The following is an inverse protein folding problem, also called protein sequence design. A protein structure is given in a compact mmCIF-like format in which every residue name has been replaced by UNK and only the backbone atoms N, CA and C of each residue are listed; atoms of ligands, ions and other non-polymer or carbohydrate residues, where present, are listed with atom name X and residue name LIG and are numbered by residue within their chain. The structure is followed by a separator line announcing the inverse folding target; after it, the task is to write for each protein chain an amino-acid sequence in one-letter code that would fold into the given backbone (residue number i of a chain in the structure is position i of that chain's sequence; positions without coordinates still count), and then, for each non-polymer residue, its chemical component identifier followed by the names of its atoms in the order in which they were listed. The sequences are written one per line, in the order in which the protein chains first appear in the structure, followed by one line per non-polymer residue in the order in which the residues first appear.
data_IF_635896580917
#
_entry.id   IF_635896580917
#
_cell.length_a   1.000
_cell.length_b   1.000
_cell.length_c   1.000
_cell.angle_alpha   90.00
_cell.angle_beta   90.00
_cell.angle_gamma   90.00
#
_symmetry.space_group_name_H-M   'P 1'
#
loop_
_entity.id
_entity.type
_entity.pdbx_description
1 polymer ?
#
# COMPACT_ATOMS: atom_id res chain seq x y z
N UNK A 1 20.17 -11.58 -3.33
CA UNK A 1 20.21 -10.11 -3.58
C UNK A 1 18.80 -9.98 -2.90
N UNK A 2 19.06 -8.37 -2.78
CA UNK A 2 18.35 -7.67 -1.67
C UNK A 2 17.52 -6.96 -2.89
N UNK A 3 16.08 -7.36 -2.50
CA UNK A 3 15.19 -6.08 -2.95
C UNK A 3 14.76 -4.84 -2.59
N UNK A 4 14.28 -3.89 -3.41
CA UNK A 4 14.11 -2.69 -2.62
C UNK A 4 12.17 -2.66 -2.51
N UNK A 5 12.18 -2.15 -1.50
CA UNK A 5 10.70 -1.98 -0.98
C UNK A 5 10.39 -0.61 -0.54
N UNK A 6 9.00 -0.12 -1.15
CA UNK A 6 8.28 0.99 -0.74
C UNK A 6 7.57 0.14 0.46
N UNK A 7 7.13 0.91 1.73
CA UNK A 7 6.35 0.53 2.62
C UNK A 7 5.43 1.94 3.32
N UNK A 8 4.16 1.55 3.57
CA UNK A 8 2.60 2.21 3.96
C UNK A 8 1.97 1.77 4.88
N UNK A 9 1.95 2.46 5.88
CA UNK A 9 1.39 2.28 7.18
C UNK A 9 -0.04 3.51 6.88
N UNK A 10 -0.95 3.21 6.68
CA UNK A 10 -2.32 4.27 6.31
C UNK A 10 -3.58 3.66 7.55
N UNK A 11 -3.83 5.06 7.91
CA UNK A 11 -5.26 4.54 8.90
C UNK A 11 -6.25 4.90 8.02
N UNK A 12 -7.34 3.74 8.09
CA UNK A 12 -8.68 3.81 6.77
C UNK A 12 -9.48 3.48 7.92
N UNK A 13 -10.92 4.48 7.80
CA UNK A 13 -12.23 4.43 8.69
C UNK A 13 -12.76 2.67 8.34
N UNK A 14 -12.94 1.77 9.69
CA UNK A 14 -13.35 0.30 8.99
C UNK A 14 -14.29 0.22 8.25
N UNK A 15 -15.54 1.38 7.59
CA UNK A 15 -16.53 1.29 7.40
C UNK A 15 -16.22 1.18 5.54
N UNK A 16 -15.03 1.64 5.54
CA UNK A 16 -14.34 2.19 4.34
C UNK A 16 -13.33 0.89 3.41
N UNK A 17 -12.88 -0.15 4.71
CA UNK A 17 -12.26 -1.19 4.18
C UNK A 17 -12.02 -1.77 2.81
N UNK A 18 -13.74 -2.33 2.87
CA UNK A 18 -14.14 -2.97 1.31
C UNK A 18 -13.59 -2.15 0.29
N UNK A 19 -14.18 -1.10 -0.20
CA UNK A 19 -14.03 0.41 -0.94
C UNK A 19 -12.24 0.53 -1.05
N UNK A 20 -11.40 0.70 0.07
CA UNK A 20 -10.06 0.54 -0.26
C UNK A 20 -9.82 -0.34 -0.66
N UNK A 21 -10.19 -1.86 -0.50
CA UNK A 21 -9.89 -3.34 -0.70
C UNK A 21 -10.04 -2.84 -2.78
N UNK A 22 -11.25 -2.67 -2.84
CA UNK A 22 -11.54 -2.93 -4.48
C UNK A 22 -10.06 -2.02 -5.61
N UNK A 23 -9.83 -0.58 -4.44
CA UNK A 23 -9.50 0.01 -5.55
C UNK A 23 -7.61 -0.14 -5.26
N UNK A 24 -7.23 -1.05 -4.06
CA UNK A 24 -5.97 -1.64 -4.29
C UNK A 24 -5.90 -3.24 -4.95
N UNK A 25 -6.61 -3.26 -5.58
CA UNK A 25 -7.14 -4.40 -5.90
C UNK A 25 -6.61 -3.51 -7.80
N UNK A 26 -7.11 -2.72 -8.29
CA UNK A 26 -7.29 -1.90 -9.00
C UNK A 26 -5.71 -1.61 -9.48
N UNK A 27 -5.01 -1.06 -8.28
CA UNK A 27 -3.88 -0.55 -8.24
C UNK A 27 -2.57 -1.33 -8.36
N UNK A 28 -2.79 -2.59 -7.63
CA UNK A 28 -1.84 -3.41 -7.35
C UNK A 28 -1.55 -4.00 -8.86
N UNK A 29 -2.78 -4.72 -9.91
CA UNK A 29 -2.58 -5.11 -10.87
C UNK A 29 -1.80 -3.49 -12.15
N UNK A 30 -2.30 -2.66 -12.31
CA UNK A 30 -1.34 -2.08 -12.23
C UNK A 30 0.31 -1.72 -12.58
N UNK A 31 0.60 -2.07 -11.23
CA UNK A 31 1.66 -1.53 -10.72
C UNK A 31 2.76 -2.74 -11.06
N UNK A 32 1.84 -4.25 -11.22
CA UNK A 32 2.55 -5.47 -11.36
C UNK A 32 2.56 -5.20 -12.91
N UNK A 33 1.87 -4.81 -13.49
CA UNK A 33 1.61 -5.06 -15.28
C UNK A 33 2.82 -3.80 -15.44
N UNK A 34 3.35 -2.77 -14.88
CA UNK A 34 4.39 -1.90 -15.17
C UNK A 34 6.01 -3.05 -14.69
N UNK A 35 5.81 -4.43 -14.07
CA UNK A 35 6.79 -4.57 -13.10
C UNK A 35 7.70 -4.82 -11.90
N UNK A 36 6.39 -3.88 -10.76
CA UNK A 36 6.71 -4.23 -10.06
C UNK A 36 6.93 -6.56 -9.67
N UNK A 37 7.48 -6.29 -8.30
CA UNK A 37 7.45 -7.75 -8.60
C UNK A 37 6.39 -8.34 -7.22
N UNK A 38 5.91 -7.37 -6.15
CA UNK A 38 4.74 -7.57 -5.49
C UNK A 38 4.37 -6.47 -4.96
N UNK A 39 2.96 -6.49 -4.73
CA UNK A 39 2.25 -5.49 -4.25
C UNK A 39 1.05 -6.25 -3.23
N UNK A 40 1.59 -5.98 -1.91
CA UNK A 40 0.49 -6.39 -0.69
C UNK A 40 -0.10 -5.41 -0.39
N UNK A 41 -1.41 -6.11 0.18
CA UNK A 41 -2.06 -4.84 1.25
C UNK A 41 -2.46 -5.89 2.77
N UNK A 42 -2.38 -5.23 3.44
CA UNK A 42 -2.95 -5.91 4.86
C UNK A 42 -3.75 -5.25 5.41
N UNK A 43 -4.94 -5.81 6.24
CA UNK A 43 -5.93 -5.02 6.99
C UNK A 43 -5.01 -5.57 8.23
N UNK A 44 -4.84 -4.09 9.21
CA UNK A 44 -4.66 -4.92 10.76
C UNK A 44 -6.01 -6.20 11.44
N UNK A 45 -5.32 -6.29 11.95
CA UNK A 45 -6.38 -7.27 13.13
C UNK A 45 -5.88 -7.18 14.48
N UNK A 46 -4.67 -7.82 14.64
CA UNK A 46 -4.99 -7.94 16.49
C UNK A 46 -3.51 -6.69 16.29
N UNK A 47 -3.71 -5.29 16.48
CA UNK A 47 -2.69 -4.46 16.02
C UNK A 47 -2.32 -3.79 17.59
N UNK A 48 -2.61 -4.30 18.86
CA UNK A 48 -1.88 -3.95 20.29
C UNK A 48 -0.67 -4.78 20.88
N UNK A 49 0.61 -4.72 20.04
CA UNK A 49 1.27 -5.76 20.15
C UNK A 49 2.07 -5.06 21.21
N UNK A 50 2.59 -6.13 22.13
CA UNK A 50 3.41 -5.32 22.69
C UNK A 50 5.39 -4.76 23.13
N UNK A 51 5.38 -5.65 21.42
CA UNK A 51 6.54 -5.61 21.20
C UNK A 51 6.69 -3.97 19.78
N UNK A 52 7.69 -3.37 20.09
CA UNK A 52 8.18 -2.42 19.89
C UNK A 52 6.65 -0.92 19.65
N UNK A 53 7.09 -0.54 18.61
CA UNK A 53 5.65 0.56 18.90
C UNK A 53 4.15 0.51 18.34
N UNK A 54 3.24 0.30 18.64
CA UNK A 54 2.02 -0.27 17.83
C UNK A 54 1.93 0.58 16.85
N UNK A 55 1.49 0.59 15.96
CA UNK A 55 0.76 1.33 14.31
C UNK A 55 -0.32 2.08 15.37
N UNK A 56 -1.13 1.74 15.76
CA UNK A 56 -2.40 2.79 16.48
C UNK A 56 -1.58 3.84 17.02
N UNK A 57 -0.80 3.73 18.05
CA UNK A 57 -0.09 5.15 18.76
C UNK A 57 0.82 5.38 17.94
N UNK A 58 1.51 4.81 16.87
CA UNK A 58 2.55 5.10 16.33
C UNK A 58 1.94 6.27 15.31
N UNK A 59 0.94 5.99 14.46
CA UNK A 59 0.50 6.96 13.56
C UNK A 59 -1.14 7.70 14.32
N UNK A 60 -1.72 7.44 15.21
CA UNK A 60 -2.39 8.40 15.86
C UNK A 60 -3.75 7.32 15.04
N UNK A 61 -4.14 6.75 15.54
CA UNK A 61 -5.48 6.40 14.75
C UNK A 61 -6.38 6.39 15.76
N UNK A 62 -7.61 7.19 14.96
CA UNK A 62 -8.66 7.69 14.96
C UNK A 62 -9.84 6.78 15.59
N UNK A 63 -10.51 7.12 17.05
CA UNK A 63 -11.79 5.90 16.92
C UNK A 63 -12.63 5.22 15.58
N UNK A 64 -12.99 3.95 15.04
CA UNK A 64 -13.75 3.40 14.20
C UNK A 64 -12.57 3.60 12.67
N UNK A 65 -11.41 4.12 13.04
CA UNK A 65 -10.07 3.46 11.98
C UNK A 65 -9.54 2.16 12.18
N UNK A 66 -8.80 1.83 11.34
CA UNK A 66 -7.77 0.52 10.92
C UNK A 66 -6.85 1.04 10.41
N UNK A 67 -5.74 0.22 10.61
CA UNK A 67 -4.64 0.37 9.63
C UNK A 67 -4.46 -0.57 8.75
N UNK A 68 -4.13 -0.19 7.33
CA UNK A 68 -3.60 -1.08 6.34
C UNK A 68 -2.17 -0.82 6.01
N UNK A 69 -1.61 -1.75 6.46
CA UNK A 69 0.13 -1.96 6.11
C UNK A 69 0.28 -2.63 4.69
N UNK A 70 0.70 -1.84 3.91
CA UNK A 70 0.93 -2.28 2.46
C UNK A 70 2.58 -2.31 2.05
N UNK A 71 3.16 -2.74 0.88
CA UNK A 71 3.95 -2.97 0.55
C UNK A 71 4.26 -2.96 -1.09
N UNK A 72 5.18 -2.87 -1.69
CA UNK A 72 5.67 -2.60 -2.82
C UNK A 72 7.00 -3.02 -3.02
N UNK A 73 7.42 -4.30 -4.00
CA UNK A 73 8.77 -4.55 -4.01
C UNK A 73 9.58 -4.26 -5.44
N UNK A 74 10.47 -4.25 -5.45
CA UNK A 74 11.31 -3.67 -6.94
C UNK A 74 12.32 -4.69 -6.78
N UNK A 75 13.14 -4.40 -8.01
CA UNK A 75 14.24 -5.36 -8.12
C UNK A 75 15.58 -4.67 -7.63
N UNK A 76 14.77 -3.20 -7.52
CA UNK A 76 16.23 -2.10 -6.97
C UNK A 76 15.94 -0.34 -6.72
N UNK A 77 16.79 0.55 -6.52
CA UNK A 77 15.87 1.80 -6.33
C UNK A 77 15.25 2.42 -7.88
N UNK A 78 16.15 1.93 -8.81
CA UNK A 78 16.23 2.31 -10.50
C UNK A 78 14.97 1.98 -11.12
N UNK A 79 14.52 0.16 -10.54
CA UNK A 79 13.54 -0.34 -10.58
C UNK A 79 12.20 0.78 -10.58
N UNK A 80 12.09 0.89 -9.26
CA UNK A 80 10.86 1.66 -8.54
C UNK A 80 11.15 2.51 -9.04
N UNK A 81 12.11 3.33 -9.52
CA UNK A 81 11.48 4.95 -9.90
C UNK A 81 11.04 4.87 -11.53
N UNK A 82 11.66 3.40 -12.23
CA UNK A 82 10.79 3.46 -13.75
C UNK A 82 9.45 3.01 -13.55
N UNK A 83 8.89 1.86 -12.83
CA UNK A 83 8.01 1.26 -12.83
C UNK A 83 6.73 2.27 -12.13
N UNK A 84 7.23 3.62 -11.39
CA UNK A 84 6.48 4.46 -10.77
C UNK A 84 6.10 5.34 -12.19
N UNK A 85 7.54 5.68 -13.09
CA UNK A 85 6.91 6.64 -13.90
C UNK A 85 6.24 6.22 -14.55
N UNK A 86 5.87 5.00 -15.00
CA UNK A 86 5.19 4.31 -16.19
C UNK A 86 3.74 4.10 -15.37
N UNK A 87 3.44 3.89 -14.32
CA UNK A 87 2.19 3.58 -13.42
C UNK A 87 1.26 5.08 -13.39
N UNK A 88 1.90 6.04 -13.39
CA UNK A 88 2.12 7.48 -12.65
C UNK A 88 1.34 8.13 -14.69
N UNK A 89 1.95 7.79 -15.65
CA UNK A 89 1.36 7.66 -17.06
C UNK A 89 0.03 6.92 -17.60
N UNK A 90 -0.06 5.63 -16.54
CA UNK A 90 -1.08 5.09 -17.12
C UNK A 90 -2.17 5.17 -16.86
N UNK A 91 -3.07 5.34 -18.05
CA UNK A 91 -4.89 5.64 -17.84
C UNK A 91 -5.54 5.26 -16.59
N UNK A 92 -5.48 3.86 -16.41
CA UNK A 92 -6.18 3.22 -15.53
C UNK A 92 -5.90 4.13 -13.96
N UNK A 93 -4.85 3.99 -13.64
CA UNK A 93 -4.17 5.48 -12.43
C UNK A 93 -4.62 6.65 -12.40
N UNK A 94 -4.33 6.96 -13.78
CA UNK A 94 -4.98 9.04 -13.97
C UNK A 94 -6.40 8.50 -13.59
N UNK A 95 -7.40 7.58 -14.76
CA UNK A 95 -8.64 7.62 -14.56
C UNK A 95 -9.60 7.04 -12.44
N UNK A 96 -8.22 6.72 -11.82
CA UNK A 96 -8.63 6.59 -9.95
C UNK A 96 -8.53 7.73 -9.41
N UNK A 97 -7.56 8.17 -9.94
CA UNK A 97 -7.74 9.45 -9.11
C UNK A 97 -8.19 11.02 -9.38
N UNK A 98 -8.97 10.60 -10.44
CA UNK A 98 -10.26 11.82 -10.51
C UNK A 98 -11.15 12.04 -9.21
#
# INVERSE_FOLDING_TARGET
MAHYVDGYVIPVPKKSVNAYRRGAQKAGKIWRDHGALEFRECVGDDLNVKMGLPFPRGIKVKPGETVIFSWIVYKSRAHRDSVNKKVMKDPRLVKMMD
#
